data_IF_732502845917
#
_entry.id   IF_732502845917
#
_cell.length_a   1.000
_cell.length_b   1.000
_cell.length_c   1.000
_cell.angle_alpha   90.00
_cell.angle_beta   90.00
_cell.angle_gamma   90.00
#
_symmetry.space_group_name_H-M   'P 1'
#
loop_
_entity.id
_entity.type
_entity.pdbx_description
1 polymer ?
#
# COMPACT_ATOMS: atom_id res chain seq x y z
N UNK A 1 -49.03 -20.01 36.52
CA UNK A 1 -48.89 -21.45 35.22
C UNK A 1 -49.09 -20.92 34.20
N UNK A 2 -48.13 -21.15 32.96
CA UNK A 2 -48.19 -20.75 31.45
C UNK A 2 -49.30 -21.06 30.92
N UNK A 3 -50.16 -20.19 30.10
CA UNK A 3 -50.60 -20.10 28.96
C UNK A 3 -50.41 -18.37 28.46
N UNK A 4 -49.81 -18.35 27.31
CA UNK A 4 -50.62 -17.56 26.06
C UNK A 4 -49.52 -17.64 24.98
N UNK A 5 -50.00 -17.71 23.63
CA UNK A 5 -49.27 -17.48 22.74
C UNK A 5 -49.94 -16.24 21.42
N UNK A 6 -49.23 -15.40 21.60
CA UNK A 6 -49.63 -14.58 20.63
C UNK A 6 -48.76 -14.44 19.12
N UNK A 7 -49.82 -14.77 18.41
CA UNK A 7 -49.47 -13.93 16.71
C UNK A 7 -49.49 -12.77 16.40
N UNK A 8 -48.90 -12.36 15.66
CA UNK A 8 -49.39 -11.32 14.73
C UNK A 8 -48.78 -11.80 13.38
N UNK A 9 -49.47 -10.78 12.31
CA UNK A 9 -49.85 -10.87 11.00
C UNK A 9 -48.72 -10.52 10.24
N UNK A 10 -48.13 -11.10 9.15
CA UNK A 10 -47.63 -10.32 7.73
C UNK A 10 -49.08 -10.24 7.02
N UNK A 11 -48.89 -9.04 5.97
CA UNK A 11 -49.84 -8.87 5.11
C UNK A 11 -49.31 -9.43 3.40
N UNK A 12 -49.76 -10.62 3.09
CA UNK A 12 -49.43 -10.68 1.46
C UNK A 12 -50.37 -9.85 1.03
N UNK A 13 -49.81 -9.78 -0.06
CA UNK A 13 -50.18 -9.22 -1.83
C UNK A 13 -49.71 -10.13 -2.73
N UNK A 14 -49.69 -11.33 -3.11
CA UNK A 14 -50.34 -11.25 -4.51
C UNK A 14 -50.22 -11.09 -5.97
N UNK A 15 -49.12 -11.84 -6.11
CA UNK A 15 -49.88 -12.79 -6.99
C UNK A 15 -49.80 -12.57 -8.61
N UNK A 16 -49.32 -13.28 -9.53
CA UNK A 16 -49.67 -13.83 -10.30
C UNK A 16 -48.81 -14.44 -11.51
N UNK A 17 -48.27 -15.75 -11.95
CA UNK A 17 -48.55 -16.69 -12.99
C UNK A 17 -47.53 -15.93 -14.58
N UNK A 18 -46.59 -16.92 -14.92
CA UNK A 18 -46.41 -18.44 -15.88
C UNK A 18 -45.15 -18.60 -16.24
N UNK A 19 -44.94 -19.89 -15.97
CA UNK A 19 -44.42 -20.80 -16.98
C UNK A 19 -45.14 -21.30 -17.79
N UNK A 20 -43.87 -21.09 -19.63
CA UNK A 20 -43.77 -22.13 -20.33
C UNK A 20 -43.33 -20.96 -21.49
N UNK A 21 -42.33 -21.41 -22.62
CA UNK A 21 -41.80 -22.28 -22.41
C UNK A 21 -40.83 -22.28 -23.62
N UNK A 22 -39.92 -23.72 -23.69
CA UNK A 22 -38.59 -24.05 -24.86
C UNK A 22 -39.37 -23.77 -26.30
N UNK A 23 -38.84 -23.32 -27.25
CA UNK A 23 -38.58 -23.76 -28.44
C UNK A 23 -37.16 -23.54 -29.04
N UNK A 24 -37.08 -24.33 -29.35
CA UNK A 24 -35.13 -24.19 -30.07
C UNK A 24 -35.39 -23.90 -31.43
N UNK A 25 -34.22 -23.17 -32.02
CA UNK A 25 -33.81 -23.01 -33.33
C UNK A 25 -31.97 -22.99 -33.59
N UNK A 26 -31.63 -24.01 -33.73
CA UNK A 26 -29.82 -23.73 -34.30
C UNK A 26 -30.10 -23.01 -35.75
N UNK A 27 -29.25 -21.59 -35.70
CA UNK A 27 -28.27 -20.98 -37.05
C UNK A 27 -27.26 -20.88 -36.36
N UNK A 28 -26.27 -21.04 -37.32
CA UNK A 28 -24.45 -21.22 -36.96
C UNK A 28 -24.67 -19.03 -37.49
N UNK A 29 -23.87 -18.76 -37.52
CA UNK A 29 -23.16 -17.36 -38.41
C UNK A 29 -22.59 -16.23 -37.08
N UNK A 30 -21.08 -16.16 -37.55
CA UNK A 30 -20.26 -14.89 -37.48
C UNK A 30 -19.99 -14.11 -36.37
N UNK A 31 -18.97 -13.08 -36.20
CA UNK A 31 -18.52 -12.50 -35.39
C UNK A 31 -19.05 -11.19 -35.80
N UNK A 32 -19.40 -10.25 -34.56
CA UNK A 32 -19.80 -9.14 -34.32
C UNK A 32 -19.16 -8.05 -33.06
N UNK A 33 -18.01 -8.22 -32.98
CA UNK A 33 -17.45 -6.90 -31.24
C UNK A 33 -19.09 -5.95 -31.41
N UNK A 34 -19.21 -5.60 -30.10
CA UNK A 34 -19.57 -4.28 -29.65
C UNK A 34 -19.12 -3.61 -29.87
N UNK A 35 -19.53 -2.49 -30.93
CA UNK A 35 -19.05 -0.90 -31.63
C UNK A 35 -18.52 -0.42 -30.18
N UNK A 36 -16.89 0.42 -29.74
CA UNK A 36 -16.81 0.49 -28.58
C UNK A 36 -17.47 2.44 -28.49
N UNK A 37 -17.80 2.79 -27.60
CA UNK A 37 -18.25 4.40 -27.40
C UNK A 37 -17.17 5.28 -27.72
N UNK A 38 -17.18 6.31 -28.59
CA UNK A 38 -16.47 7.19 -29.16
C UNK A 38 -15.41 7.90 -27.39
N UNK A 39 -14.48 8.13 -27.73
CA UNK A 39 -13.80 8.57 -26.14
C UNK A 39 -13.70 10.10 -26.97
N UNK A 40 -14.38 11.19 -25.77
CA UNK A 40 -14.67 12.20 -25.99
C UNK A 40 -13.09 13.20 -25.85
N UNK A 41 -12.97 13.67 -27.24
CA UNK A 41 -11.74 14.08 -27.31
C UNK A 41 -11.34 15.41 -25.96
N UNK A 42 -11.73 15.47 -25.16
CA UNK A 42 -11.39 16.27 -23.58
C UNK A 42 -10.90 15.50 -22.89
N UNK A 43 -10.94 14.53 -22.93
CA UNK A 43 -9.75 13.32 -21.88
C UNK A 43 -8.47 13.74 -22.35
N UNK A 44 -8.33 13.77 -23.62
CA UNK A 44 -6.91 13.61 -23.98
C UNK A 44 -6.51 15.25 -23.61
N UNK A 45 -6.74 16.33 -23.45
CA UNK A 45 -6.50 17.59 -23.34
C UNK A 45 -6.21 17.88 -21.87
N UNK A 46 -6.91 16.80 -21.01
CA UNK A 46 -6.72 16.77 -19.70
C UNK A 46 -5.59 16.25 -19.63
N UNK A 47 -5.36 14.84 -19.80
CA UNK A 47 -4.20 14.47 -19.74
C UNK A 47 -2.88 14.71 -20.32
N UNK A 48 -2.48 15.35 -21.26
CA UNK A 48 -1.54 16.75 -21.80
C UNK A 48 -1.67 17.93 -20.73
N UNK A 49 -2.48 18.24 -20.11
CA UNK A 49 -2.45 19.21 -19.32
C UNK A 49 -1.36 19.06 -18.09
N UNK A 50 -2.26 17.75 -17.52
CA UNK A 50 -1.19 17.29 -16.54
C UNK A 50 0.15 16.81 -16.54
N UNK A 51 0.35 16.55 -17.94
CA UNK A 51 1.71 15.98 -18.28
C UNK A 51 2.58 17.22 -18.14
N UNK A 52 1.79 18.52 -18.65
CA UNK A 52 2.37 19.56 -18.82
C UNK A 52 2.92 20.13 -17.58
N UNK A 53 2.12 20.25 -16.66
CA UNK A 53 2.40 20.72 -15.08
C UNK A 53 3.06 20.12 -14.74
N UNK A 54 3.39 18.76 -14.76
CA UNK A 54 4.37 17.92 -14.29
C UNK A 54 5.59 18.22 -14.98
N UNK A 55 6.09 18.37 -16.13
CA UNK A 55 7.31 19.05 -16.65
C UNK A 55 7.64 20.46 -16.62
N UNK A 56 6.73 21.34 -16.49
CA UNK A 56 6.84 22.58 -15.89
C UNK A 56 7.39 22.76 -14.47
N UNK A 57 7.18 21.68 -13.40
CA UNK A 57 7.68 21.90 -12.37
C UNK A 57 8.74 21.57 -11.91
N UNK A 58 9.70 21.01 -13.05
CA UNK A 58 11.10 20.87 -13.26
C UNK A 58 11.84 21.89 -14.03
N UNK A 59 11.52 23.22 -13.97
CA UNK A 59 12.44 24.21 -14.34
C UNK A 59 13.26 24.91 -13.53
N UNK A 60 14.41 24.61 -13.48
CA UNK A 60 15.69 25.23 -12.88
C UNK A 60 15.55 26.86 -12.53
N UNK A 61 15.69 26.68 -10.82
CA UNK A 61 15.84 27.60 -10.18
C UNK A 61 17.13 27.84 -9.48
N UNK A 62 17.52 29.20 -9.81
CA UNK A 62 18.70 29.42 -9.86
C UNK A 62 19.61 29.12 -7.89
N UNK A 63 20.80 28.97 -8.05
CA UNK A 63 21.33 28.63 -6.77
C UNK A 63 21.42 30.62 -6.00
N UNK A 64 21.02 30.56 -4.53
CA UNK A 64 20.82 31.43 -3.90
C UNK A 64 21.32 30.53 -2.63
N UNK A 65 22.92 30.52 -1.72
CA UNK A 65 23.10 29.87 -0.68
C UNK A 65 22.54 30.52 0.75
N UNK A 66 21.37 29.90 1.01
CA UNK A 66 20.49 30.36 2.56
C UNK A 66 21.08 28.95 3.04
N UNK A 67 22.15 29.27 3.86
CA UNK A 67 22.27 28.95 5.41
C UNK A 67 21.16 29.52 6.19
N UNK A 68 20.32 28.68 7.20
CA UNK A 68 19.62 29.18 7.76
C UNK A 68 18.16 27.79 7.92
N UNK A 69 18.79 26.97 8.91
CA UNK A 69 17.83 25.86 9.96
C UNK A 69 17.57 24.45 8.88
N UNK A 70 18.40 23.57 9.23
CA UNK A 70 17.80 22.62 8.36
C UNK A 70 18.21 21.85 9.27
N UNK A 71 16.63 21.57 10.43
CA UNK A 71 16.78 20.23 11.49
C UNK A 71 15.40 19.66 11.22
N UNK A 72 14.59 19.64 10.41
CA UNK A 72 13.28 18.38 10.42
C UNK A 72 13.61 16.62 10.76
N UNK A 73 12.94 16.18 10.97
CA UNK A 73 13.59 15.05 11.10
C UNK A 73 13.34 14.00 10.34
N UNK A 74 14.95 13.76 9.22
CA UNK A 74 14.85 12.93 8.56
C UNK A 74 14.18 11.36 8.79
N UNK A 75 13.15 11.07 8.12
CA UNK A 75 12.59 9.29 8.11
C UNK A 75 13.55 8.46 7.49
N UNK A 76 13.93 7.41 8.62
CA UNK A 76 15.14 6.56 7.92
C UNK A 76 14.35 4.75 8.47
N UNK A 77 14.16 4.01 7.40
CA UNK A 77 14.46 2.51 7.43
C UNK A 77 15.73 2.42 8.04
N UNK A 78 15.50 1.26 8.96
CA UNK A 78 16.26 0.82 10.04
C UNK A 78 15.81 -0.72 9.81
N UNK A 79 16.52 -1.37 9.57
CA UNK A 79 16.66 -3.13 10.14
C UNK A 79 16.99 -3.93 11.73
N UNK A 80 16.23 -4.41 12.13
CA UNK A 80 16.21 -4.81 13.58
C UNK A 80 17.38 -5.40 13.82
N UNK A 81 18.04 -5.23 14.87
CA UNK A 81 19.46 -5.78 15.36
C UNK A 81 19.51 -6.06 16.91
N UNK A 82 18.18 -5.59 17.51
CA UNK A 82 18.07 -5.48 18.85
C UNK A 82 17.84 -6.82 19.84
N UNK A 83 18.37 -7.21 20.34
CA UNK A 83 17.78 -8.75 21.12
C UNK A 83 16.80 -8.60 21.51
N UNK A 84 16.10 -9.61 21.79
CA UNK A 84 14.60 -9.71 22.83
C UNK A 84 13.37 -9.40 22.27
N UNK A 85 13.84 -8.96 20.65
CA UNK A 85 12.35 -8.31 19.92
C UNK A 85 11.99 -9.77 18.86
N UNK A 86 10.82 -10.13 19.35
CA UNK A 86 9.85 -11.14 18.29
C UNK A 86 8.78 -10.43 17.64
N UNK A 87 8.64 -11.52 16.23
CA UNK A 87 7.56 -11.21 15.23
C UNK A 87 6.67 -11.89 15.97
N UNK A 88 5.56 -11.17 16.50
CA UNK A 88 4.36 -11.97 16.93
C UNK A 88 3.79 -12.31 15.84
N UNK A 89 3.34 -11.58 14.86
CA UNK A 89 1.74 -11.77 13.89
C UNK A 89 2.24 -11.44 12.14
N UNK A 90 2.03 -11.85 11.35
CA UNK A 90 2.32 -11.05 9.95
C UNK A 90 0.93 -10.53 9.63
N UNK A 91 0.74 -9.44 8.88
CA UNK A 91 -0.48 -8.95 7.98
C UNK A 91 0.27 -8.22 6.78
N UNK A 92 -0.87 -8.26 6.12
CA UNK A 92 -0.99 -7.54 4.46
C UNK A 92 0.46 -8.20 3.96
N UNK A 93 0.30 -9.33 3.25
CA UNK A 93 1.10 -10.48 2.71
C UNK A 93 1.35 -9.46 0.94
N UNK A 94 2.24 -10.31 0.71
CA UNK A 94 2.62 -9.52 -1.16
C UNK A 94 3.81 -10.71 -1.67
N UNK A 95 3.49 -10.72 -2.64
CA UNK A 95 4.48 -11.41 -3.44
C UNK A 95 5.11 -11.02 -4.63
N UNK A 96 6.37 -10.66 -4.96
CA UNK A 96 7.39 -9.65 -5.52
C UNK A 96 7.86 -10.31 -6.27
N UNK A 97 7.97 -10.02 -7.75
CA UNK A 97 8.80 -10.93 -8.33
C UNK A 97 9.87 -9.71 -9.05
N UNK A 98 11.18 -9.73 -9.05
CA UNK A 98 12.43 -8.95 -8.87
C UNK A 98 13.09 -9.50 -10.28
N UNK A 99 13.53 -9.01 -11.27
CA UNK A 99 13.88 -10.30 -12.23
C UNK A 99 13.85 -11.62 -12.24
N UNK A 100 14.53 -12.05 -11.51
CA UNK A 100 13.88 -13.56 -11.47
C UNK A 100 14.17 -14.47 -10.35
N UNK A 101 14.05 -13.25 -9.16
CA UNK A 101 13.80 -13.62 -7.93
C UNK A 101 12.49 -13.32 -7.36
N UNK A 102 11.85 -14.06 -6.82
CA UNK A 102 10.34 -13.63 -6.11
C UNK A 102 10.91 -13.71 -4.30
N UNK A 103 10.14 -12.95 -3.80
CA UNK A 103 10.16 -12.09 -2.51
C UNK A 103 9.09 -12.50 -1.38
N UNK A 104 8.86 -13.21 -0.52
CA UNK A 104 7.65 -12.64 0.23
C UNK A 104 7.52 -10.96 1.07
N UNK A 105 6.58 -10.61 1.20
CA UNK A 105 7.23 -9.24 1.83
C UNK A 105 5.81 -9.07 2.32
N UNK A 106 5.53 -8.60 4.05
CA UNK A 106 4.57 -8.53 4.75
C UNK A 106 4.45 -7.25 5.86
N UNK A 107 3.63 -7.08 6.41
CA UNK A 107 3.55 -6.38 7.55
C UNK A 107 3.77 -7.10 8.79
N UNK A 108 5.27 -6.75 9.94
CA UNK A 108 5.43 -7.80 10.74
C UNK A 108 5.44 -6.38 12.15
N UNK A 109 4.59 -7.68 12.87
CA UNK A 109 4.10 -6.81 14.39
C UNK A 109 4.75 -7.19 14.87
N UNK A 110 5.73 -6.69 15.52
CA UNK A 110 7.04 -6.71 16.56
C UNK A 110 6.90 -6.42 17.98
N UNK A 111 7.01 -6.83 18.39
CA UNK A 111 7.31 -7.08 20.16
C UNK A 111 8.71 -6.79 20.91
N UNK A 112 9.12 -6.08 21.56
CA UNK A 112 9.81 -5.81 22.39
C UNK A 112 10.15 -5.95 24.36
N UNK A 113 10.21 -6.90 24.82
CA UNK A 113 9.43 -6.98 26.13
C UNK A 113 8.01 -7.00 26.14
N UNK A 114 7.61 -7.04 27.46
CA UNK A 114 5.91 -6.89 27.79
C UNK A 114 5.23 -5.50 26.85
N UNK A 115 5.82 -4.11 26.62
CA UNK A 115 5.42 -3.26 26.57
C UNK A 115 5.23 -2.21 25.36
N UNK A 116 6.36 -2.88 24.14
CA UNK A 116 6.85 -2.40 23.40
C UNK A 116 6.29 -3.31 22.03
N UNK A 117 5.43 -2.65 21.59
CA UNK A 117 5.02 -3.24 20.34
C UNK A 117 5.31 -1.78 18.93
N UNK A 118 5.70 -2.27 17.40
CA UNK A 118 5.79 -2.00 16.67
C UNK A 118 5.64 -2.15 15.42
N UNK A 119 5.25 -1.68 14.07
CA UNK A 119 4.87 -2.83 12.66
C UNK A 119 6.36 -2.11 12.50
N UNK A 120 6.79 -3.38 11.56
CA UNK A 120 7.87 -2.83 10.56
C UNK A 120 7.58 -3.84 9.28
N UNK A 121 7.84 -3.83 8.07
CA UNK A 121 7.91 -4.30 6.63
C UNK A 121 9.22 -5.55 6.55
N UNK A 122 8.94 -6.47 7.07
CA UNK A 122 9.63 -8.18 6.84
C UNK A 122 9.76 -8.14 5.16
N UNK A 123 10.96 -8.79 4.68
CA UNK A 123 11.07 -9.23 3.21
C UNK A 123 11.96 -10.69 3.67
N UNK A 124 11.46 -11.51 2.45
CA UNK A 124 12.42 -12.41 2.54
C UNK A 124 12.64 -13.27 0.93
N UNK A 125 13.61 -13.45 0.67
CA UNK A 125 13.96 -14.71 -0.78
C UNK A 125 13.39 -15.17 -0.50
N UNK A 126 12.83 -15.78 -1.77
CA UNK A 126 12.52 -17.35 -1.85
C UNK A 126 13.36 -17.88 -2.77
N UNK A 127 13.23 -19.04 -1.97
CA UNK A 127 14.24 -20.19 -2.62
C UNK A 127 13.04 -20.91 -3.04
N UNK A 128 13.13 -22.12 -4.44
CA UNK A 128 11.82 -22.87 -4.75
C UNK A 128 12.73 -24.12 -4.26
N UNK A 129 11.97 -24.78 -3.16
CA UNK A 129 12.64 -26.04 -2.61
C UNK A 129 11.95 -27.06 -4.15
N UNK A 130 12.44 -28.45 -4.03
CA UNK A 130 11.89 -29.72 -4.37
C UNK A 130 10.55 -30.07 -3.79
N UNK A 131 9.94 -29.71 -3.04
CA UNK A 131 8.85 -30.24 -2.16
C UNK A 131 7.15 -29.78 -2.56
N UNK A 132 7.07 -29.66 -2.00
CA UNK A 132 4.86 -29.45 -1.91
C UNK A 132 4.65 -29.48 -0.95
N UNK A 133 5.66 -29.21 0.35
CA UNK A 133 5.07 -29.26 1.82
C UNK A 133 4.89 -27.47 2.24
N UNK A 134 4.18 -26.95 2.65
CA UNK A 134 3.95 -25.36 3.18
C UNK A 134 5.04 -24.99 4.24
N UNK A 135 5.93 -24.38 3.91
CA UNK A 135 7.20 -23.72 4.26
C UNK A 135 6.64 -22.42 4.66
N UNK A 136 6.75 -22.16 6.22
CA UNK A 136 6.38 -20.79 6.84
C UNK A 136 7.94 -20.13 6.93
N UNK A 137 7.33 -18.72 6.21
CA UNK A 137 8.33 -17.07 5.71
C UNK A 137 7.66 -16.64 7.04
N UNK A 138 9.32 -15.42 7.17
CA UNK A 138 9.48 -14.70 7.68
C UNK A 138 9.16 -14.28 9.38
N UNK A 139 9.86 -15.68 9.98
CA UNK A 139 9.68 -15.58 10.80
C UNK A 139 11.19 -14.91 11.65
N UNK A 140 12.23 -14.72 10.69
CA UNK A 140 13.62 -14.25 11.49
C UNK A 140 13.46 -12.54 11.62
N UNK A 141 13.71 -11.57 12.46
CA UNK A 141 13.09 -10.43 12.90
C UNK A 141 14.08 -9.81 12.01
N UNK A 142 15.36 -10.42 11.39
CA UNK A 142 16.22 -9.66 10.92
C UNK A 142 16.10 -8.99 9.60
N UNK A 143 15.13 -10.03 9.23
CA UNK A 143 14.11 -9.70 7.89
C UNK A 143 13.68 -8.58 8.13
N UNK A 144 13.20 -7.81 8.97
CA UNK A 144 12.64 -7.07 8.78
C UNK A 144 12.91 -5.67 9.27
N UNK A 145 12.47 -4.16 8.49
CA UNK A 145 12.75 -2.71 8.58
C UNK A 145 12.02 -2.27 9.00
N UNK A 146 11.96 -1.37 9.80
CA UNK A 146 11.07 -0.51 10.75
C UNK A 146 11.36 0.95 10.16
N UNK A 147 10.39 2.19 10.72
CA UNK A 147 10.49 3.14 9.86
C UNK A 147 10.96 3.69 11.39
N UNK A 148 11.73 4.47 11.43
CA UNK A 148 12.36 5.09 12.65
C UNK A 148 12.96 7.04 11.96
N UNK A 149 11.81 7.98 13.14
CA UNK A 149 12.38 9.51 12.89
C UNK A 149 13.35 9.61 13.65
N UNK A 150 14.06 10.52 13.30
CA UNK A 150 15.42 11.12 13.43
C UNK A 150 15.34 12.07 13.98
N UNK A 151 16.64 11.75 15.36
CA UNK A 151 16.94 12.65 16.27
C UNK A 151 18.64 11.74 16.81
N UNK A 152 18.67 12.65 18.10
CA UNK A 152 19.68 11.80 18.98
C UNK A 152 19.02 10.72 19.46
N UNK A 153 20.23 9.91 19.49
CA UNK A 153 19.95 8.13 19.78
C UNK A 153 19.03 8.43 21.17
N UNK A 154 19.07 9.13 21.80
CA UNK A 154 17.79 9.60 22.84
C UNK A 154 16.12 9.77 22.59
N UNK A 155 16.09 9.93 21.29
CA UNK A 155 15.02 10.60 21.07
C UNK A 155 14.31 10.07 19.36
N UNK A 156 15.41 8.82 18.91
CA UNK A 156 15.06 7.53 17.99
C UNK A 156 13.31 7.49 18.61
N UNK A 157 12.09 7.58 17.49
CA UNK A 157 11.09 7.40 17.99
C UNK A 157 10.73 6.39 16.44
N UNK A 158 10.22 5.27 17.39
CA UNK A 158 9.64 4.28 15.95
C UNK A 158 8.32 4.59 15.74
N UNK A 159 7.96 4.91 14.60
CA UNK A 159 7.04 5.20 13.58
C UNK A 159 5.93 3.86 12.69
N UNK A 160 4.55 3.70 13.46
CA UNK A 160 4.39 2.36 12.52
C UNK A 160 3.45 2.66 11.72
N UNK A 161 3.44 1.73 10.87
CA UNK A 161 3.66 1.96 9.43
C UNK A 161 2.25 0.74 9.00
N UNK A 162 1.16 0.91 8.10
CA UNK A 162 0.12 -0.39 7.71
C UNK A 162 -0.34 -0.07 6.42
N UNK A 163 -0.79 -0.99 6.16
CA UNK A 163 -1.49 -1.30 4.62
C UNK A 163 -0.08 -0.78 3.63
N UNK A 164 0.92 -1.33 3.67
CA UNK A 164 1.86 -1.37 2.45
C UNK A 164 1.36 -2.33 1.52
N UNK A 165 1.43 -1.31 0.27
CA UNK A 165 1.47 -1.82 -1.10
C UNK A 165 2.47 -1.72 -1.89
N UNK A 166 3.27 -3.16 -2.53
CA UNK A 166 4.13 -3.27 -3.13
C UNK A 166 3.98 -3.21 -4.69
N UNK A 167 5.01 -2.67 -5.46
CA UNK A 167 4.76 -2.24 -6.61
C UNK A 167 6.29 -2.63 -7.22
N UNK A 168 6.45 -4.04 -8.49
CA UNK A 168 7.67 -3.60 -8.75
C UNK A 168 7.97 -3.12 -10.31
N UNK A 169 8.66 -2.25 -10.90
CA UNK A 169 8.88 -1.91 -12.56
C UNK A 169 10.27 -1.95 -12.76
N UNK A 170 10.21 -3.34 -13.60
CA UNK A 170 11.56 -4.05 -13.95
C UNK A 170 12.44 -4.50 -12.76
N UNK A 171 13.43 -3.58 -11.79
CA UNK A 171 14.32 -4.03 -11.20
C UNK A 171 14.19 -2.74 -10.21
N UNK A 172 13.44 -2.14 -10.09
CA UNK A 172 12.93 -1.10 -9.36
C UNK A 172 11.72 -1.44 -8.23
N UNK A 173 11.94 -0.92 -6.73
CA UNK A 173 10.65 -1.80 -5.91
C UNK A 173 10.19 -0.32 -5.57
N UNK A 174 8.89 -0.26 -5.49
CA UNK A 174 8.29 1.04 -4.93
C UNK A 174 7.06 0.45 -3.71
N UNK A 175 6.94 0.80 -2.83
CA UNK A 175 6.14 0.59 -1.54
C UNK A 175 5.29 2.06 -1.39
N UNK A 176 3.79 1.97 -1.39
CA UNK A 176 3.11 2.69 -0.95
C UNK A 176 2.80 2.15 0.31
N UNK A 177 2.82 3.17 1.41
CA UNK A 177 2.79 2.76 2.98
C UNK A 177 2.00 4.41 3.66
N UNK A 178 0.86 3.59 4.48
CA UNK A 178 0.57 4.40 5.34
C UNK A 178 1.48 4.80 6.78
N UNK A 179 1.80 5.64 7.32
CA UNK A 179 2.80 6.04 8.06
C UNK A 179 1.04 7.12 9.30
N UNK A 180 1.35 6.45 10.23
CA UNK A 180 0.87 6.64 11.39
C UNK A 180 1.52 7.20 12.78
N UNK A 181 0.96 8.56 12.70
CA UNK A 181 1.86 9.10 14.56
C UNK A 181 0.59 9.67 15.36
N UNK A 182 0.66 8.88 16.58
CA UNK A 182 0.05 8.80 17.78
C UNK A 182 -0.86 10.18 18.34
N UNK A 183 0.34 11.59 17.96
CA UNK A 183 0.75 12.44 18.57
C UNK A 183 0.14 13.87 18.25
N UNK A 184 -0.67 13.41 17.11
CA UNK A 184 -0.71 15.10 16.06
C UNK A 184 -2.27 14.56 15.06
N UNK A 185 -2.73 15.37 14.84
CA UNK A 185 -3.94 15.59 14.23
C UNK A 185 -3.56 15.79 12.50
N UNK A 186 -3.66 15.35 11.58
CA UNK A 186 -3.24 15.04 10.52
C UNK A 186 -3.45 16.13 9.44
N UNK A 187 -2.88 17.84 10.21
CA UNK A 187 -3.14 19.00 9.52
C UNK A 187 -2.00 18.57 8.32
N UNK A 188 -2.17 18.87 6.99
CA UNK A 188 -1.31 18.99 5.55
C UNK A 188 -1.49 20.57 5.27
N UNK A 189 -0.24 20.84 5.63
CA UNK A 189 -0.25 22.43 5.64
C UNK A 189 1.00 22.56 4.47
N UNK A 190 1.80 21.54 3.25
CA UNK A 190 2.36 21.60 2.40
C UNK A 190 2.08 20.61 1.63
N UNK A 191 2.65 20.66 0.75
CA UNK A 191 3.14 20.10 -0.72
C UNK A 191 3.94 18.97 -0.37
N UNK A 192 4.86 18.77 0.35
CA UNK A 192 5.71 17.43 0.06
C UNK A 192 6.53 17.37 1.48
N UNK A 193 6.71 18.29 2.09
CA UNK A 193 7.43 17.91 3.83
C UNK A 193 6.58 18.51 4.40
N UNK A 194 6.73 17.74 5.65
CA UNK A 194 5.83 17.63 6.78
C UNK A 194 4.57 16.98 7.62
N UNK A 195 4.47 15.93 6.70
CA UNK A 195 3.22 14.91 6.92
C UNK A 195 3.87 13.91 8.12
N UNK A 196 2.92 14.56 9.42
CA UNK A 196 2.83 13.88 10.67
C UNK A 196 2.59 12.41 10.46
N UNK A 197 1.26 12.15 9.97
CA UNK A 197 0.62 10.78 9.97
C UNK A 197 -0.01 11.28 7.79
N UNK A 198 0.20 10.17 7.47
CA UNK A 198 -0.73 10.06 6.49
C UNK A 198 0.22 8.76 5.22
N UNK A 199 0.53 9.16 3.94
CA UNK A 199 1.22 7.73 3.45
C UNK A 199 2.95 8.35 2.72
N UNK A 200 3.72 7.45 2.40
CA UNK A 200 4.42 7.25 2.50
C UNK A 200 5.17 7.02 0.55
N UNK A 201 5.78 7.23 -0.30
CA UNK A 201 6.41 6.37 -1.24
C UNK A 201 7.87 5.87 -0.96
N UNK A 202 8.06 4.89 -0.70
CA UNK A 202 9.14 4.12 0.18
C UNK A 202 9.91 3.49 -1.22
N UNK A 203 10.96 3.75 -1.77
CA UNK A 203 11.78 3.33 -2.75
C UNK A 203 12.82 1.79 -2.41
N UNK A 204 12.42 0.82 -2.59
CA UNK A 204 13.33 -0.60 -2.25
C UNK A 204 14.38 -1.17 -3.04
N UNK A 205 15.57 -1.29 -3.16
CA UNK A 205 16.24 -2.19 -4.27
C UNK A 205 17.02 -3.14 -3.48
N UNK A 206 17.25 -4.46 -4.28
CA UNK A 206 17.69 -5.37 -4.19
C UNK A 206 19.16 -5.60 -3.80
N UNK A 207 19.48 -6.41 -2.52
CA UNK A 207 21.09 -6.07 -2.90
C UNK A 207 21.82 -6.85 -3.12
N UNK A 208 23.14 -6.76 -2.99
CA UNK A 208 23.70 -7.48 -4.35
C UNK A 208 23.95 -9.24 -3.58
N UNK A 209 25.36 -9.69 -4.77
CA UNK A 209 24.85 -11.22 -4.94
C UNK A 209 25.51 -11.69 -3.57
N UNK A 210 24.46 -13.11 -2.85
CA UNK A 210 24.44 -13.63 -1.83
C UNK A 210 22.95 -13.81 -1.04
N UNK A 211 23.09 -13.05 0.01
CA UNK A 211 21.73 -13.54 0.51
C UNK A 211 20.67 -11.84 0.39
N UNK A 212 20.53 -12.41 -0.87
CA UNK A 212 19.41 -10.89 -1.18
C UNK A 212 18.35 -10.84 -0.83
N UNK A 213 18.26 -9.52 0.03
CA UNK A 213 17.30 -8.81 0.59
C UNK A 213 16.66 -7.70 0.21
N UNK A 214 15.84 -6.78 0.31
CA UNK A 214 15.13 -5.84 0.22
C UNK A 214 15.35 -4.50 1.05
N UNK A 215 16.20 -3.39 0.72
CA UNK A 215 16.62 -2.15 1.06
C UNK A 215 16.15 -1.54 1.26
N UNK A 216 14.97 -1.08 1.84
CA UNK A 216 14.08 0.62 2.14
C UNK A 216 14.95 1.62 2.29
N UNK A 217 14.88 2.45 1.34
CA UNK A 217 15.99 3.61 1.02
C UNK A 217 15.50 5.03 1.39
N UNK A 218 15.28 5.35 0.24
CA UNK A 218 14.22 6.58 -0.16
C UNK A 218 13.33 6.89 0.33
N UNK A 219 12.66 7.90 1.46
CA UNK A 219 11.20 8.02 1.60
C UNK A 219 10.42 9.10 1.51
N UNK A 220 9.68 9.22 -0.07
CA UNK A 220 9.26 10.48 -0.32
C UNK A 220 7.79 10.90 0.13
N UNK A 221 7.25 11.53 0.39
CA UNK A 221 5.71 12.46 1.17
C UNK A 221 5.31 12.23 -0.22
N UNK A 222 3.78 11.65 -0.19
CA UNK A 222 2.89 11.44 -1.25
C UNK A 222 1.77 13.06 -0.69
N UNK A 223 2.11 13.68 -2.11
CA UNK A 223 1.44 14.91 -2.03
C UNK A 223 -0.55 14.71 -1.44
N UNK A 224 -1.05 15.46 -0.29
CA UNK A 224 -1.76 15.13 0.05
C UNK A 224 -3.04 15.92 -0.49
N UNK A 225 -2.43 16.61 -1.62
CA UNK A 225 -3.74 16.75 -2.43
C UNK A 225 -4.47 15.55 -3.56
N UNK A 226 -3.63 14.49 -3.31
CA UNK A 226 -4.34 12.60 -4.04
C UNK A 226 -5.51 12.82 -3.26
N UNK A 227 -6.66 13.08 -3.22
CA UNK A 227 -7.76 12.92 -3.32
C UNK A 227 -8.54 14.53 -2.61
N UNK A 228 -8.10 15.38 -2.90
CA UNK A 228 -8.51 16.46 -2.92
C UNK A 228 -10.18 16.66 -3.74
N UNK A 229 -9.78 15.97 -5.36
CA UNK A 229 -11.24 15.97 -5.43
C UNK A 229 -12.09 15.62 -4.93
N UNK A 230 -12.31 14.53 -3.76
CA UNK A 230 -12.61 13.66 -2.75
C UNK A 230 -13.17 14.43 -1.31
N UNK A 231 -14.01 15.70 -1.54
CA UNK A 231 -14.10 16.38 -0.40
C UNK A 231 -14.86 15.76 0.73
N UNK A 232 -15.35 14.61 0.66
CA UNK A 232 -16.05 13.69 1.53
C UNK A 232 -15.30 12.75 2.15
N UNK A 233 -13.96 12.21 1.94
CA UNK A 233 -12.99 11.68 2.25
C UNK A 233 -12.29 12.07 3.55
N UNK A 234 -12.10 11.58 4.58
CA UNK A 234 -11.36 11.74 5.63
C UNK A 234 -9.96 11.61 5.34
N UNK A 235 -9.47 10.39 4.74
CA UNK A 235 -8.25 10.14 4.56
C UNK A 235 -7.96 9.05 3.08
N UNK A 236 -6.67 8.95 2.42
CA UNK A 236 -6.22 8.01 1.55
C UNK A 236 -5.74 7.00 2.07
N UNK A 237 -6.14 5.72 2.05
CA UNK A 237 -5.52 4.58 2.26
C UNK A 237 -5.00 3.36 1.32
N UNK A 238 -3.91 3.23 1.18
CA UNK A 238 -3.64 1.75 0.49
C UNK A 238 -4.39 0.37 0.82
N UNK A 239 -4.04 -0.41 -0.47
CA UNK A 239 -5.28 -1.11 0.05
C UNK A 239 -4.51 -2.66 0.12
N UNK A 240 -3.24 -2.67 0.62
CA UNK A 240 -2.47 -3.62 1.09
C UNK A 240 -2.21 -4.78 0.01
N UNK A 241 -0.50 -5.23 -0.15
CA UNK A 241 -0.35 -6.35 -0.38
C UNK A 241 0.58 -5.96 -1.90
N UNK A 242 0.15 -6.78 -2.77
CA UNK A 242 0.85 -6.42 -4.24
C UNK A 242 -0.15 -5.97 -4.97
N UNK A 243 0.57 -4.24 -6.05
CA UNK A 243 0.17 -3.65 -6.45
C UNK A 243 0.53 -3.66 -8.17
N UNK A 244 0.06 -2.60 -9.03
CA UNK A 244 0.15 -3.50 -10.42
C UNK A 244 0.94 -2.41 -11.26
N UNK A 245 2.26 -2.35 -12.39
CA UNK A 245 2.01 -1.32 -12.94
C UNK A 245 1.25 -1.96 -14.66
N UNK A 246 0.67 -0.54 -14.54
CA UNK A 246 -0.47 -0.32 -15.56
C UNK A 246 0.61 -0.03 -17.13
N UNK A 247 -0.05 -0.41 -18.06
CA UNK A 247 0.31 -0.46 -19.64
C UNK A 247 0.46 1.03 -19.73
#
# INVERSE_FOLDING_TARGET
>A
MLSRVATVMAPRTHNRRRVTGSSGRRREGRESEPQRPNMSRRVFTSAALLLLVVMVCCGTGGAVASEGQSSEPNFQWTGIKEDGVTVDSLSVPGLLKVGNDVFAVAEAHCKKGENTVFTGIASQLLTMGKGNEPEELLRDVKDTHFLEKGGSEELKKRIDVSRSTTVVDESDIYMLVGKHNHEDVADCKTETENIKSGMLLVKGKVSGEGDKKIDWKTTDGVPCTLGDQHKSWTGLIGGGGSGVKLR
#
